data_IF_628534956493
#
_entry.id   IF_628534956493
#
_cell.length_a   1.000
_cell.length_b   1.000
_cell.length_c   1.000
_cell.angle_alpha   90.00
_cell.angle_beta   90.00
_cell.angle_gamma   90.00
#
_symmetry.space_group_name_H-M   'P 1'
#
loop_
_entity.id
_entity.type
_entity.pdbx_description
1 polymer ?
#
# COMPACT_ATOMS: atom_id res chain seq x y z
N UNK A 1 -27.68 9.84 -4.34
CA UNK A 1 -26.46 9.58 -5.30
C UNK A 1 -25.55 10.61 -6.12
N UNK A 2 -24.83 10.23 -7.22
CA UNK A 2 -23.46 10.89 -7.87
C UNK A 2 -24.24 11.72 -8.93
N UNK A 3 -24.07 12.87 -9.13
CA UNK A 3 -24.29 13.40 -10.59
C UNK A 3 -23.53 12.52 -11.50
N UNK A 4 -24.75 12.39 -12.48
CA UNK A 4 -24.55 11.57 -13.55
C UNK A 4 -23.92 12.63 -14.79
N UNK A 5 -24.13 13.58 -14.70
CA UNK A 5 -23.37 15.05 -16.06
C UNK A 5 -22.49 15.75 -15.59
N UNK A 6 -21.91 16.17 -16.13
CA UNK A 6 -20.91 17.25 -16.22
C UNK A 6 -21.47 18.33 -15.62
N UNK A 7 -22.58 19.46 -15.92
CA UNK A 7 -23.59 20.01 -15.02
C UNK A 7 -23.82 20.18 -14.17
N UNK A 8 -24.64 18.67 -13.68
CA UNK A 8 -25.11 18.34 -12.73
C UNK A 8 -23.99 18.94 -11.56
N UNK A 9 -22.78 18.34 -11.88
CA UNK A 9 -21.32 18.39 -10.67
C UNK A 9 -21.02 19.75 -10.68
N UNK A 10 -20.87 20.69 -12.04
CA UNK A 10 -20.51 21.97 -11.77
C UNK A 10 -21.95 22.94 -10.91
N UNK A 11 -23.06 22.07 -10.96
CA UNK A 11 -24.24 23.25 -10.27
C UNK A 11 -24.36 22.98 -8.45
N UNK A 12 -23.16 22.00 -8.12
CA UNK A 12 -23.16 21.39 -6.69
C UNK A 12 -22.66 22.54 -5.82
N UNK A 13 -23.56 23.36 -4.71
CA UNK A 13 -22.60 24.11 -3.75
C UNK A 13 -21.69 23.66 -2.79
N UNK A 14 -21.70 22.31 -3.08
CA UNK A 14 -20.76 21.51 -2.07
C UNK A 14 -20.09 20.50 -2.90
N UNK A 15 -18.75 21.13 -3.37
CA UNK A 15 -18.44 19.52 -4.35
C UNK A 15 -18.31 18.34 -3.78
N UNK A 16 -18.63 17.14 -4.75
CA UNK A 16 -18.16 15.96 -4.39
C UNK A 16 -16.88 15.27 -3.99
N UNK A 17 -17.24 15.00 -2.45
CA UNK A 17 -16.04 14.76 -1.26
C UNK A 17 -15.79 13.42 -0.65
N UNK A 18 -15.38 13.27 -0.47
CA UNK A 18 -15.21 12.13 0.60
C UNK A 18 -13.85 12.26 1.57
N UNK A 19 -14.56 11.89 2.63
CA UNK A 19 -13.02 12.16 3.56
C UNK A 19 -13.49 10.54 4.54
N UNK A 20 -11.57 10.56 4.29
CA UNK A 20 -10.96 9.31 4.51
C UNK A 20 -10.13 9.06 5.30
N UNK A 21 -10.43 8.02 6.44
CA UNK A 21 -9.29 7.57 7.26
C UNK A 21 -8.72 6.24 6.76
N UNK A 22 -7.69 5.90 6.09
CA UNK A 22 -7.03 4.95 5.84
C UNK A 22 -6.63 4.10 7.14
N UNK A 23 -6.48 4.76 8.00
CA UNK A 23 -5.53 3.51 9.25
C UNK A 23 -6.50 3.68 10.36
N UNK A 24 -8.38 3.36 10.12
CA UNK A 24 -9.61 3.16 10.39
C UNK A 24 -9.39 1.94 11.46
N UNK A 25 -9.70 2.40 12.75
CA UNK A 25 -9.07 1.45 13.66
C UNK A 25 -10.45 0.55 13.48
N UNK A 26 -10.58 -0.86 12.90
CA UNK A 26 -11.96 -1.36 13.09
C UNK A 26 -11.50 -3.04 13.77
N UNK A 27 -12.59 -3.43 14.88
CA UNK A 27 -12.46 -4.60 15.41
C UNK A 27 -12.34 -5.88 14.74
N UNK A 28 -12.43 -6.03 13.45
CA UNK A 28 -12.67 -6.93 12.65
C UNK A 28 -12.35 -6.97 11.53
N UNK A 29 -11.08 -6.20 11.18
CA UNK A 29 -10.41 -6.08 9.82
C UNK A 29 -9.59 -6.79 9.40
N UNK A 30 -10.30 -7.40 8.74
CA UNK A 30 -9.60 -9.26 8.09
C UNK A 30 -8.15 -8.89 7.15
N UNK A 31 -7.11 -9.36 7.89
CA UNK A 31 -5.44 -9.43 8.04
C UNK A 31 -5.57 -10.55 6.75
N UNK A 32 -5.27 -10.73 5.33
CA UNK A 32 -4.96 -11.59 4.25
C UNK A 32 -3.31 -11.86 4.31
N UNK A 33 -2.78 -12.75 4.22
CA UNK A 33 -1.36 -13.50 4.77
C UNK A 33 -0.97 -13.48 3.75
N UNK A 34 -1.15 -12.68 2.10
CA UNK A 34 -0.46 -13.11 0.56
C UNK A 34 -0.48 -11.61 -0.07
N UNK A 35 0.22 -11.61 -1.23
CA UNK A 35 0.48 -10.44 -1.88
C UNK A 35 -1.05 -9.98 -2.48
N UNK A 36 -1.29 -8.92 -2.55
CA UNK A 36 -2.73 -8.55 -3.66
C UNK A 36 -2.41 -8.89 -4.77
N UNK A 37 -3.60 -9.15 -5.13
CA UNK A 37 -3.64 -9.16 -6.51
C UNK A 37 -3.75 -8.17 -7.82
N UNK A 38 -2.81 -7.31 -8.51
CA UNK A 38 -2.46 -6.05 -8.88
C UNK A 38 -3.08 -6.44 -10.42
N UNK A 39 -3.64 -5.55 -10.63
CA UNK A 39 -4.11 -5.34 -12.45
C UNK A 39 -2.45 -5.01 -13.18
N UNK A 40 -2.50 -5.99 -14.46
CA UNK A 40 -1.42 -6.14 -15.25
C UNK A 40 -1.59 -4.46 -15.77
N UNK A 41 -2.60 -4.18 -15.80
CA UNK A 41 -2.78 -2.84 -16.90
C UNK A 41 -2.69 -1.15 -15.97
N UNK A 42 -3.33 -1.38 -14.96
CA UNK A 42 -4.00 -0.55 -14.23
C UNK A 42 -3.33 0.42 -12.97
N UNK A 43 -2.56 -0.96 -12.58
CA UNK A 43 -2.04 -1.16 -11.15
C UNK A 43 -3.02 -1.61 -10.02
N UNK A 44 -4.47 -1.28 -10.16
CA UNK A 44 -5.23 -1.38 -9.40
C UNK A 44 -5.62 -3.09 -8.25
N UNK A 45 -5.78 -2.72 -7.40
CA UNK A 45 -5.74 -3.68 -6.69
C UNK A 45 -7.32 -4.74 -6.82
N UNK A 46 -7.46 -6.33 -6.81
CA UNK A 46 -8.90 -6.61 -6.86
C UNK A 46 -9.49 -6.75 -5.35
N UNK A 47 -10.71 -6.72 -5.95
CA UNK A 47 -11.67 -6.15 -4.91
C UNK A 47 -12.94 -6.95 -5.49
N UNK A 48 -14.01 -6.62 -4.46
CA UNK A 48 -15.41 -7.38 -4.58
C UNK A 48 -16.18 -6.89 -5.70
N UNK A 49 -15.74 -5.65 -6.38
CA UNK A 49 -16.65 -5.11 -7.15
C UNK A 49 -16.36 -6.08 -8.91
N UNK A 50 -15.17 -7.00 -9.12
CA UNK A 50 -14.47 -6.80 -9.95
C UNK A 50 -15.32 -7.92 -10.69
N UNK A 51 -15.60 -8.41 -11.93
CA UNK A 51 -16.20 -9.69 -12.52
C UNK A 51 -15.26 -10.62 -12.82
N UNK A 52 -15.72 -11.63 -11.91
CA UNK A 52 -15.43 -13.11 -11.84
C UNK A 52 -15.61 -14.18 -12.90
N UNK A 53 -14.61 -14.62 -13.56
CA UNK A 53 -15.24 -16.17 -14.74
C UNK A 53 -14.18 -16.84 -13.76
N UNK A 54 -15.14 -18.22 -13.32
CA UNK A 54 -14.64 -19.03 -12.41
C UNK A 54 -14.20 -20.06 -13.51
N UNK A 55 -14.48 -20.42 -14.53
CA UNK A 55 -14.41 -21.38 -15.32
C UNK A 55 -12.80 -21.11 -15.88
N UNK A 56 -12.87 -19.58 -16.53
CA UNK A 56 -11.53 -19.44 -17.27
C UNK A 56 -10.73 -18.78 -16.47
N UNK A 57 -10.74 -19.16 -15.15
CA UNK A 57 -10.02 -18.39 -14.35
C UNK A 57 -9.38 -16.82 -14.33
N UNK A 58 -10.30 -15.99 -15.07
CA UNK A 58 -10.11 -14.67 -15.48
C UNK A 58 -11.22 -13.85 -14.51
N UNK A 59 -10.45 -12.68 -13.88
CA UNK A 59 -11.03 -11.13 -13.22
C UNK A 59 -10.94 -10.68 -14.22
N UNK A 60 -12.11 -9.03 -14.17
CA UNK A 60 -12.36 -8.06 -14.98
C UNK A 60 -11.96 -6.99 -13.81
N UNK A 61 -11.45 -6.44 -14.02
CA UNK A 61 -10.89 -4.48 -13.33
C UNK A 61 -11.89 -4.23 -13.36
N UNK A 62 -12.47 -3.82 -12.17
CA UNK A 62 -13.92 -2.80 -12.24
C UNK A 62 -13.55 -1.17 -12.84
N UNK A 63 -12.05 -1.02 -12.63
CA UNK A 63 -11.45 0.76 -13.39
C UNK A 63 -11.42 0.49 -14.75
N UNK A 64 -10.60 -0.21 -15.46
CA UNK A 64 -9.85 -0.16 -16.66
C UNK A 64 -10.54 -1.81 -18.07
N UNK A 65 -11.29 -2.57 -17.09
CA UNK A 65 -12.12 -3.59 -18.38
C UNK A 65 -11.43 -4.29 -18.32
N UNK A 66 -9.91 -4.37 -18.16
CA UNK A 66 -8.57 -5.40 -18.83
C UNK A 66 -8.76 -6.19 -17.69
N UNK A 67 -9.05 -7.34 -18.67
CA UNK A 67 -9.09 -9.17 -18.47
C UNK A 67 -7.27 -9.42 -18.02
N UNK A 68 -7.75 -9.83 -16.29
CA UNK A 68 -6.55 -10.14 -15.87
C UNK A 68 -6.41 -12.24 -15.47
N UNK A 69 -5.64 -12.90 -15.23
CA UNK A 69 -5.47 -14.51 -15.35
C UNK A 69 -5.26 -14.21 -13.52
N UNK A 70 -6.03 -15.51 -13.12
CA UNK A 70 -5.65 -15.62 -11.75
C UNK A 70 -4.35 -16.28 -11.61
N UNK A 71 -3.55 -16.09 -10.48
CA UNK A 71 -2.30 -17.10 -10.08
C UNK A 71 -2.71 -18.41 -9.98
N UNK A 72 -1.97 -19.53 -10.29
CA UNK A 72 -1.98 -20.84 -10.01
C UNK A 72 -2.68 -21.29 -8.41
N UNK A 73 -2.32 -20.31 -7.44
CA UNK A 73 -2.59 -20.79 -6.18
C UNK A 73 -3.57 -20.70 -5.86
N UNK A 74 -5.11 -19.71 -6.71
CA UNK A 74 -6.46 -19.63 -6.82
C UNK A 74 -7.10 -20.37 -8.01
N UNK A 75 -6.13 -21.83 -8.09
CA UNK A 75 -6.79 -22.79 -8.86
C UNK A 75 -8.32 -23.15 -8.11
N UNK A 76 -8.19 -23.23 -6.98
CA UNK A 76 -9.80 -23.83 -6.28
C UNK A 76 -10.78 -22.57 -6.46
N UNK A 77 -10.62 -21.62 -7.19
CA UNK A 77 -11.26 -20.42 -6.86
C UNK A 77 -13.03 -21.06 -8.08
N UNK A 78 -14.04 -20.91 -6.85
CA UNK A 78 -15.43 -21.16 -7.31
C UNK A 78 -16.44 -20.12 -6.23
N UNK A 79 -17.79 -20.06 -7.25
CA UNK A 79 -18.72 -19.23 -6.26
C UNK A 79 -18.89 -19.56 -4.91
N UNK A 80 -18.53 -20.50 -4.30
CA UNK A 80 -18.70 -21.57 -2.70
C UNK A 80 -17.35 -20.96 -2.54
N UNK A 81 -16.11 -20.70 -2.83
CA UNK A 81 -14.75 -21.04 -1.80
C UNK A 81 -14.25 -19.49 -2.83
N UNK A 82 -14.85 -18.86 -2.35
CA UNK A 82 -13.67 -17.48 -2.35
C UNK A 82 -12.94 -16.72 -1.76
N UNK A 83 -11.54 -16.12 -2.31
CA UNK A 83 -10.88 -15.55 -2.14
C UNK A 83 -11.52 -14.93 -1.25
N UNK A 84 -10.54 -13.64 0.00
CA UNK A 84 -11.07 -12.94 1.02
C UNK A 84 -11.45 -11.60 0.33
N UNK A 85 -10.68 -11.19 0.01
CA UNK A 85 -10.50 -9.87 -1.42
C UNK A 85 -12.19 -10.27 -1.88
N UNK A 86 -12.64 -11.13 -2.29
CA UNK A 86 -13.67 -10.77 -2.96
C UNK A 86 -14.80 -11.20 -2.22
N UNK A 87 -15.10 -11.55 -0.78
CA UNK A 87 -16.09 -11.18 -0.01
C UNK A 87 -17.00 -9.65 0.48
N UNK A 88 -18.00 -9.89 -0.19
CA UNK A 88 -18.90 -8.30 -0.21
C UNK A 88 -18.63 -7.44 1.15
N UNK A 89 -18.49 -8.40 2.45
CA UNK A 89 -18.77 -7.82 3.54
C UNK A 89 -16.73 -7.27 3.82
N UNK A 90 -15.43 -7.57 2.84
CA UNK A 90 -14.53 -7.25 3.27
C UNK A 90 -14.26 -6.05 2.12
N UNK A 91 -15.05 -5.08 1.82
CA UNK A 91 -14.55 -3.75 1.31
C UNK A 91 -13.32 -3.20 1.92
N UNK A 92 -13.07 -3.55 2.85
CA UNK A 92 -11.79 -2.90 3.46
C UNK A 92 -10.92 -4.07 4.08
N UNK A 93 -9.40 -4.13 3.94
CA UNK A 93 -8.83 -5.51 4.07
C UNK A 93 -7.35 -5.23 4.46
N UNK A 94 -6.81 -5.34 4.90
CA UNK A 94 -5.17 -5.32 5.44
C UNK A 94 -4.17 -6.25 4.39
N UNK A 95 -3.27 -6.51 3.81
CA UNK A 95 -2.25 -7.51 3.29
C UNK A 95 -1.11 -7.48 4.38
N UNK A 96 -0.85 -8.90 4.89
CA UNK A 96 0.39 -8.85 5.53
C UNK A 96 0.67 -10.41 4.79
N UNK A 97 1.14 -10.21 3.97
CA UNK A 97 2.50 -10.98 3.14
C UNK A 97 3.34 -11.62 4.33
N UNK A 98 3.51 -13.08 4.56
CA UNK A 98 4.92 -13.53 5.25
C UNK A 98 5.93 -12.80 4.58
N UNK A 99 7.58 -12.33 5.81
CA UNK A 99 8.11 -11.80 5.37
C UNK A 99 9.23 -12.86 4.23
N UNK A 100 10.15 -11.88 3.44
CA UNK A 100 10.57 -13.20 2.10
C UNK A 100 11.63 -13.57 2.85
N UNK A 101 11.59 -14.91 3.09
CA UNK A 101 12.48 -15.92 3.76
C UNK A 101 13.81 -15.80 3.05
N UNK A 102 15.26 -15.01 3.80
CA UNK A 102 16.52 -15.22 3.24
C UNK A 102 16.64 -16.49 2.63
N UNK A 103 16.64 -17.29 0.92
CA UNK A 103 17.09 -18.31 0.98
C UNK A 103 18.96 -18.37 0.78
N UNK A 104 19.20 -18.94 2.23
CA UNK A 104 20.65 -18.83 2.35
C UNK A 104 21.23 -20.31 1.89
N UNK A 105 21.24 -20.33 0.32
CA UNK A 105 22.06 -21.48 -0.52
C UNK A 105 23.06 -20.18 -1.27
N UNK A 106 24.57 -20.44 -1.11
CA UNK A 106 25.24 -20.39 -2.36
C UNK A 106 25.48 -21.55 -3.11
N UNK A 107 24.86 -21.67 -4.43
CA UNK A 107 25.67 -22.52 -5.19
C UNK A 107 25.19 -21.53 -6.83
N UNK A 108 26.57 -21.07 -7.33
CA UNK A 108 27.01 -20.26 -8.20
C UNK A 108 26.36 -21.01 -9.19
N UNK A 109 25.11 -20.63 -10.65
CA UNK A 109 25.77 -20.52 -11.78
C UNK A 109 25.38 -19.45 -12.55
N UNK A 110 26.12 -18.89 -13.65
CA UNK A 110 25.81 -17.46 -14.65
C UNK A 110 25.00 -18.23 -15.58
N UNK A 111 23.57 -17.74 -15.29
CA UNK A 111 23.06 -17.25 -16.97
C UNK A 111 22.42 -16.31 -16.63
N UNK A 112 22.81 -14.78 -17.76
CA UNK A 112 22.27 -13.66 -18.14
C UNK A 112 21.21 -14.02 -19.16
N UNK A 113 19.98 -13.04 -18.90
CA UNK A 113 19.37 -12.57 -19.78
C UNK A 113 18.52 -11.67 -19.42
N UNK A 114 18.24 -10.52 -18.50
CA UNK A 114 17.24 -9.24 -18.21
C UNK A 114 17.89 -8.03 -18.95
N UNK A 115 16.68 -7.86 -19.59
CA UNK A 115 16.45 -6.69 -20.56
C UNK A 115 15.18 -6.04 -20.37
N UNK A 116 15.19 -4.56 -19.54
CA UNK A 116 13.92 -4.05 -18.87
C UNK A 116 14.74 -2.55 -19.56
N UNK A 117 14.20 -2.02 -20.68
CA UNK A 117 14.47 -0.62 -21.41
C UNK A 117 13.81 0.01 -20.24
N UNK A 118 14.65 0.95 -20.05
CA UNK A 118 14.14 2.48 -19.73
C UNK A 118 13.40 2.86 -20.51
N UNK A 119 12.78 3.62 -20.78
CA UNK A 119 12.11 4.94 -21.97
C UNK A 119 11.25 5.84 -21.71
N UNK A 120 12.21 6.81 -21.17
CA UNK A 120 12.03 7.97 -21.18
C UNK A 120 10.68 8.99 -22.76
N UNK A 121 9.72 9.24 -22.26
CA UNK A 121 9.50 10.26 -23.83
C UNK A 121 7.97 11.08 -23.15
N UNK A 122 8.43 12.36 -23.63
CA UNK A 122 7.81 13.67 -23.20
C UNK A 122 6.65 13.59 -23.74
N UNK A 123 5.19 14.25 -23.20
CA UNK A 123 4.18 15.00 -23.81
C UNK A 123 2.71 14.67 -23.93
N UNK A 124 1.87 14.64 -23.08
CA UNK A 124 0.54 15.21 -22.75
C UNK A 124 0.26 16.08 -21.58
N UNK A 125 -0.46 17.14 -21.28
CA UNK A 125 -0.57 17.86 -20.38
C UNK A 125 -2.31 16.93 -19.65
N UNK A 126 -2.16 16.26 -19.08
CA UNK A 126 -3.59 16.18 -17.89
C UNK A 126 -3.33 16.34 -16.50
N UNK A 127 -4.47 17.67 -16.15
CA UNK A 127 -4.85 17.71 -14.66
C UNK A 127 -5.31 16.56 -13.95
N UNK A 128 -4.39 15.59 -13.34
CA UNK A 128 -4.89 14.82 -12.35
C UNK A 128 -4.07 15.04 -11.25
N UNK A 129 -5.14 15.11 -10.07
CA UNK A 129 -4.71 15.07 -8.62
C UNK A 129 -3.74 13.96 -8.03
N UNK A 130 -2.50 14.15 -8.23
CA UNK A 130 -1.50 13.54 -7.80
C UNK A 130 -1.41 13.30 -6.23
N UNK A 131 -1.94 12.31 -5.16
CA UNK A 131 -1.06 11.93 -4.41
C UNK A 131 -0.23 11.19 -4.64
N UNK A 132 1.04 11.85 -4.30
CA UNK A 132 2.46 11.30 -4.23
C UNK A 132 2.58 10.93 -2.85
N UNK A 133 2.63 9.74 -2.79
CA UNK A 133 3.22 8.56 -1.47
C UNK A 133 4.39 9.04 -1.94
N UNK A 134 4.77 9.79 -1.11
CA UNK A 134 6.72 10.06 -1.31
C UNK A 134 7.37 9.01 0.08
N UNK A 135 7.81 7.40 -0.78
CA UNK A 135 8.43 7.15 0.30
C UNK A 135 9.75 7.84 0.53
N UNK A 136 10.47 8.06 1.67
CA UNK A 136 11.59 8.63 2.52
C UNK A 136 12.06 7.27 1.69
N UNK A 137 12.53 6.69 0.74
CA UNK A 137 13.79 5.91 0.60
C UNK A 137 15.06 6.26 0.41
N UNK A 138 15.47 6.50 1.83
CA UNK A 138 17.28 7.58 1.86
C UNK A 138 18.15 6.29 1.36
N UNK A 139 18.12 7.38 -0.05
CA UNK A 139 19.80 6.17 -0.86
C UNK A 139 20.93 6.31 -0.34
N UNK A 140 21.05 5.58 0.78
CA UNK A 140 22.85 5.64 0.47
C UNK A 140 23.70 4.57 0.15
N UNK A 141 24.39 5.19 -0.64
CA UNK A 141 25.22 4.27 -2.24
C UNK A 141 25.65 2.99 -1.77
N UNK A 142 25.56 1.84 -2.45
CA UNK A 142 26.38 0.66 -2.21
C UNK A 142 25.55 -0.64 -2.00
N UNK A 143 25.46 -1.31 -3.14
CA UNK A 143 24.99 -2.43 -3.50
C UNK A 143 24.96 -3.44 -1.84
N UNK A 144 23.68 -3.43 -1.24
CA UNK A 144 23.48 -3.76 -0.28
C UNK A 144 22.11 -3.92 0.66
N UNK A 145 21.42 -5.59 0.92
CA UNK A 145 20.08 -5.41 1.57
C UNK A 145 19.47 -4.65 2.00
N UNK A 146 18.45 -4.29 1.69
CA UNK A 146 17.47 -3.26 2.26
C UNK A 146 16.69 -3.97 3.20
N UNK A 147 17.95 -4.05 4.65
CA UNK A 147 17.44 -4.67 5.93
C UNK A 147 16.57 -3.47 6.43
N UNK A 148 15.16 -3.76 7.02
CA UNK A 148 14.09 -2.75 7.36
C UNK A 148 15.37 -2.10 8.60
N UNK A 149 15.16 -0.98 8.08
CA UNK A 149 15.47 0.24 8.95
C UNK A 149 14.31 0.63 10.19
N UNK A 150 14.74 0.63 11.08
CA UNK A 150 13.72 0.71 12.20
C UNK A 150 13.54 1.69 12.72
N UNK A 151 11.81 2.48 13.12
CA UNK A 151 12.16 3.75 12.87
C UNK A 151 13.00 4.30 13.18
N UNK A 152 13.20 5.95 13.43
CA UNK A 152 14.55 6.64 13.93
C UNK A 152 13.45 7.80 14.61
N UNK A 153 13.85 7.91 16.00
CA UNK A 153 13.57 9.16 16.77
C UNK A 153 14.47 10.09 16.91
N UNK A 154 14.10 11.26 17.16
CA UNK A 154 14.85 12.57 16.81
C UNK A 154 14.00 13.39 17.52
N UNK A 155 14.51 13.41 18.81
CA UNK A 155 14.08 15.14 19.65
C UNK A 155 14.86 15.84 19.49
N UNK A 156 14.00 17.42 19.09
CA UNK A 156 14.64 18.29 19.01
C UNK A 156 13.72 19.57 20.27
N UNK A 157 15.02 19.58 21.18
CA UNK A 157 14.51 20.76 22.53
C UNK A 157 14.77 21.88 22.91
N UNK A 158 13.66 23.06 22.66
CA UNK A 158 13.97 24.32 23.23
C UNK A 158 14.77 24.29 24.33
N UNK A 159 15.80 25.15 24.69
CA UNK A 159 16.44 24.84 26.09
C UNK A 159 15.85 26.33 26.71
N UNK A 160 14.97 27.40 25.96
CA UNK A 160 15.27 28.62 26.13
C UNK A 160 13.97 28.69 26.76
N UNK A 161 13.22 27.81 27.60
CA UNK A 161 12.06 27.50 28.86
C UNK A 161 12.72 27.79 30.47
N UNK A 162 11.71 27.73 31.05
CA UNK A 162 12.11 28.26 32.79
C UNK A 162 12.15 26.69 32.79
N UNK A 163 13.43 26.64 34.12
CA UNK A 163 14.09 25.70 34.78
C UNK A 163 13.18 24.80 34.88
N UNK A 164 11.54 25.18 35.65
CA UNK A 164 10.60 23.90 36.12
C UNK A 164 10.06 23.57 34.95
N UNK A 165 9.72 24.22 33.95
CA UNK A 165 9.50 23.50 32.33
C UNK A 165 10.14 22.71 31.42
N UNK A 166 11.52 23.27 31.55
CA UNK A 166 12.72 22.22 31.04
C UNK A 166 12.68 20.67 31.58
N UNK A 167 12.59 20.76 33.76
CA UNK A 167 12.59 19.40 34.42
C UNK A 167 11.38 18.84 34.05
N UNK A 168 10.57 19.28 33.63
CA UNK A 168 9.12 18.77 32.93
C UNK A 168 9.27 18.20 32.15
N UNK A 169 9.47 18.49 30.75
CA UNK A 169 9.79 17.64 29.25
C UNK A 169 11.20 17.03 29.61
N UNK A 170 11.95 17.12 30.62
CA UNK A 170 12.99 16.05 30.57
C UNK A 170 12.47 14.85 30.88
N UNK A 171 11.68 15.10 32.40
CA UNK A 171 10.27 13.80 32.85
C UNK A 171 10.22 13.63 31.67
N UNK A 172 9.25 13.72 30.95
CA UNK A 172 8.39 13.29 29.87
C UNK A 172 9.07 12.36 28.67
N UNK A 173 10.36 13.19 28.15
CA UNK A 173 10.97 12.91 27.34
C UNK A 173 11.42 11.23 27.66
N UNK A 174 12.07 11.24 28.85
CA UNK A 174 12.84 9.67 29.34
C UNK A 174 11.61 8.45 29.62
N UNK A 175 9.92 9.20 29.83
CA UNK A 175 8.91 8.35 29.77
C UNK A 175 8.83 7.61 28.26
N UNK A 176 8.91 8.61 27.46
CA UNK A 176 8.89 8.03 26.12
C UNK A 176 9.89 7.37 25.63
N UNK A 177 11.39 7.86 25.25
CA UNK A 177 12.27 6.73 25.36
C UNK A 177 12.18 5.40 25.69
N UNK A 178 11.66 4.79 27.12
CA UNK A 178 11.16 3.85 27.90
C UNK A 178 10.21 3.03 26.79
N UNK A 179 9.27 3.71 26.25
CA UNK A 179 8.46 2.82 25.66
C UNK A 179 9.18 3.08 24.11
N UNK A 180 10.43 3.19 23.24
CA UNK A 180 10.85 2.83 22.40
C UNK A 180 10.67 1.63 22.15
N UNK A 181 10.79 1.17 20.60
CA UNK A 181 10.85 -0.48 20.12
C UNK A 181 12.45 -0.37 20.66
N UNK A 182 12.71 -1.61 21.27
CA UNK A 182 14.33 -2.10 21.42
C UNK A 182 15.13 -1.73 19.77
N UNK A 183 14.56 -2.14 18.98
CA UNK A 183 14.84 -2.55 17.51
C UNK A 183 15.43 -0.69 16.71
N UNK A 184 15.49 -0.29 17.44
CA UNK A 184 16.21 1.23 17.06
C UNK A 184 17.58 1.06 16.71
#
# INVERSE_FOLDING_TARGET
SWPTTKSDCESLVVPLSIMYTPLMQFSELPTIPYDPLICSRCGAVLNPYARVDYQSRIWSCPFCFHKNLFPRSYSGITETNLPAELFPTYSAVEYSPPPLRKSGSATTTPTAAGSWSNGVNQGLRSMSSNSSFSSLASTVGGGGVISELGPAFVFVVDASMVEDELRAVRSELLFVIEQLPENC
#
